data_IF_534089021701
#
_entry.id   IF_534089021701
#
_cell.length_a   1.000
_cell.length_b   1.000
_cell.length_c   1.000
_cell.angle_alpha   90.00
_cell.angle_beta   90.00
_cell.angle_gamma   90.00
#
_symmetry.space_group_name_H-M   'P 1'
#
loop_
_entity.id
_entity.type
_entity.pdbx_description
1 polymer ?
#
# COMPACT_ATOMS: atom_id res chain seq x y z
N UNK A 1 -11.93 39.84 6.68
CA UNK A 1 -10.63 39.47 5.91
C UNK A 1 -10.58 37.76 6.85
N UNK A 2 -11.09 37.10 5.08
CA UNK A 2 -10.95 36.17 5.32
C UNK A 2 -9.90 35.03 5.10
N UNK A 3 -9.64 34.21 6.29
CA UNK A 3 -8.56 33.11 5.86
C UNK A 3 -8.26 32.46 4.52
N UNK A 4 -7.29 32.87 4.17
CA UNK A 4 -7.37 31.89 2.85
C UNK A 4 -7.41 30.59 2.66
N UNK A 5 -8.48 30.07 1.90
CA UNK A 5 -8.55 28.27 2.14
C UNK A 5 -7.32 27.68 2.16
N UNK A 6 -7.45 26.44 3.18
CA UNK A 6 -6.19 26.05 3.86
C UNK A 6 -5.70 25.50 2.28
N UNK A 7 -4.28 25.80 1.98
CA UNK A 7 -3.68 25.53 1.00
C UNK A 7 -3.41 23.66 1.23
N UNK A 8 -3.59 22.70 0.37
CA UNK A 8 -3.34 21.85 0.14
C UNK A 8 -2.00 21.56 0.74
N UNK A 9 -1.47 20.78 1.67
CA UNK A 9 0.44 20.49 1.74
C UNK A 9 0.40 19.16 0.62
N UNK A 10 0.88 19.39 -0.53
CA UNK A 10 1.25 18.28 -1.06
C UNK A 10 2.82 17.64 -0.78
N UNK A 11 3.03 16.73 -1.24
CA UNK A 11 4.24 16.12 0.18
C UNK A 11 4.00 15.07 -0.03
N UNK A 12 4.99 14.24 -0.63
CA UNK A 12 4.92 12.45 -0.68
C UNK A 12 6.10 12.06 0.56
N UNK A 13 5.88 10.85 1.09
CA UNK A 13 6.25 9.94 2.26
C UNK A 13 7.75 9.25 1.70
N UNK A 14 8.49 9.47 2.18
CA UNK A 14 9.63 8.42 1.55
C UNK A 14 10.31 8.31 2.57
N UNK A 15 10.35 6.35 2.30
CA UNK A 15 11.19 5.74 3.45
C UNK A 15 11.92 4.67 2.80
N UNK A 16 12.12 5.04 2.01
CA UNK A 16 13.31 3.96 1.14
C UNK A 16 14.16 3.41 2.21
N UNK A 17 14.00 1.84 2.23
CA UNK A 17 14.44 1.22 3.35
C UNK A 17 15.07 1.62 4.32
N UNK A 18 13.71 1.99 5.02
CA UNK A 18 13.48 2.84 6.61
C UNK A 18 13.28 1.67 7.23
N UNK A 19 13.65 1.53 8.16
CA UNK A 19 13.92 0.35 9.36
C UNK A 19 13.02 0.42 10.78
N UNK A 20 11.53 -0.02 10.91
CA UNK A 20 10.78 0.89 11.68
C UNK A 20 11.34 -0.32 12.78
N UNK A 21 11.28 -0.51 14.00
CA UNK A 21 11.48 -1.29 15.20
C UNK A 21 9.95 -1.48 15.79
N UNK A 22 8.69 -1.40 15.75
CA UNK A 22 7.30 -0.87 16.05
C UNK A 22 6.46 -1.24 14.66
N UNK A 23 5.35 -0.33 15.00
CA UNK A 23 4.40 -0.62 14.07
C UNK A 23 4.85 1.25 12.94
N UNK A 24 3.96 0.92 11.94
CA UNK A 24 3.88 2.49 11.11
C UNK A 24 2.90 2.61 10.71
N UNK A 25 1.57 3.53 11.75
CA UNK A 25 0.54 4.04 11.30
C UNK A 25 0.48 5.32 10.10
N UNK A 26 -0.28 5.39 9.47
CA UNK A 26 -0.66 5.80 8.13
C UNK A 26 -2.17 6.14 8.54
N UNK A 27 -3.19 5.73 9.40
CA UNK A 27 -4.65 5.37 9.71
C UNK A 27 -4.76 7.24 9.57
N UNK A 28 -6.23 6.88 8.40
CA UNK A 28 -7.13 8.54 8.61
C UNK A 28 -6.09 9.87 7.62
N UNK A 29 -5.30 8.74 7.15
CA UNK A 29 -3.62 10.11 6.71
C UNK A 29 -4.09 10.44 4.91
N UNK A 30 -4.12 11.77 4.23
CA UNK A 30 -4.14 12.19 3.32
C UNK A 30 -2.54 12.36 2.51
N UNK A 31 -1.91 11.91 1.99
CA UNK A 31 -0.91 12.04 1.42
C UNK A 31 -1.33 12.52 -0.55
N UNK A 32 -0.60 13.43 -1.04
CA UNK A 32 -1.00 13.40 -2.25
C UNK A 32 0.90 13.91 -2.96
N UNK A 33 1.24 12.80 -3.81
CA UNK A 33 2.30 13.16 -4.28
C UNK A 33 2.32 14.28 -5.18
N UNK A 34 3.34 15.62 -5.49
CA UNK A 34 2.69 16.82 -6.12
C UNK A 34 3.19 16.20 -7.67
N UNK A 35 3.38 15.61 -8.37
CA UNK A 35 3.75 14.71 -9.78
C UNK A 35 3.14 13.63 -9.80
N UNK A 36 2.56 13.56 -11.02
CA UNK A 36 1.70 12.52 -11.56
C UNK A 36 2.23 11.38 -11.84
N UNK A 37 3.51 11.08 -11.86
CA UNK A 37 4.51 10.12 -12.32
C UNK A 37 4.97 9.20 -11.07
N UNK A 38 5.02 9.95 -9.89
CA UNK A 38 5.54 9.82 -8.77
C UNK A 38 4.57 9.25 -7.13
N UNK A 39 5.02 8.36 -6.53
CA UNK A 39 4.04 7.79 -5.41
C UNK A 39 3.74 8.79 -4.48
N UNK A 40 2.88 8.95 -3.64
CA UNK A 40 2.64 9.70 -2.64
C UNK A 40 3.25 9.28 -1.67
N UNK A 41 3.09 7.83 -1.42
CA UNK A 41 4.31 6.98 -0.25
C UNK A 41 5.55 6.23 -0.82
N UNK A 42 6.29 6.49 -0.63
CA UNK A 42 7.58 5.82 -1.31
C UNK A 42 8.28 5.05 -0.27
N UNK A 43 7.95 3.71 -0.20
CA UNK A 43 8.82 2.97 0.75
C UNK A 43 9.09 1.32 0.28
N UNK A 44 9.91 1.49 -0.97
CA UNK A 44 10.55 0.56 -1.18
C UNK A 44 11.52 -0.13 -0.06
N UNK A 45 11.79 -0.85 -0.23
CA UNK A 45 12.43 -2.18 1.07
C UNK A 45 12.43 -1.57 2.03
N UNK A 46 11.14 -0.92 2.72
CA UNK A 46 11.37 -0.96 3.97
C UNK A 46 10.67 -2.23 5.11
N UNK A 47 11.79 -2.04 6.08
CA UNK A 47 11.19 -2.96 7.16
C UNK A 47 10.79 -2.42 8.12
N UNK A 48 9.83 -3.08 8.52
CA UNK A 48 8.39 -2.97 9.63
C UNK A 48 8.66 -4.10 10.92
N UNK A 49 9.09 -4.23 12.17
CA UNK A 49 9.36 -5.29 12.42
C UNK A 49 7.63 -5.49 13.28
N UNK A 50 6.93 -4.60 13.13
CA UNK A 50 5.14 -4.73 13.58
C UNK A 50 4.36 -4.39 12.18
N UNK A 51 3.22 -4.46 12.34
CA UNK A 51 2.20 -3.93 11.38
C UNK A 51 2.51 -2.38 10.63
N UNK A 52 1.76 -2.50 9.37
CA UNK A 52 1.87 -1.20 8.72
C UNK A 52 0.27 -1.42 8.65
N UNK A 53 -0.24 -0.42 8.88
CA UNK A 53 -1.52 0.59 9.49
C UNK A 53 -2.27 1.47 8.51
N UNK A 54 -2.58 1.54 7.94
CA UNK A 54 -2.98 2.83 6.72
C UNK A 54 -4.18 2.61 6.33
N UNK A 55 -5.30 2.63 7.20
CA UNK A 55 -6.85 2.44 7.30
C UNK A 55 -7.31 3.98 6.48
N UNK A 56 -8.28 3.76 5.83
CA UNK A 56 -8.98 5.06 5.34
C UNK A 56 -7.68 6.11 4.95
N UNK A 57 -6.84 5.84 4.28
CA UNK A 57 -5.77 6.33 3.60
C UNK A 57 -6.27 6.73 2.68
N UNK A 58 -6.07 8.09 2.19
CA UNK A 58 -6.33 8.86 0.81
C UNK A 58 -4.90 8.71 0.11
N UNK A 59 -4.27 8.47 -0.69
CA UNK A 59 -2.74 8.77 -1.51
C UNK A 59 -3.46 8.28 -3.04
N UNK A 60 -2.87 10.26 -3.12
CA UNK A 60 -2.86 10.24 -4.69
C UNK A 60 -2.05 10.44 -5.46
N UNK A 61 -1.56 9.91 -6.52
CA UNK A 61 -0.55 9.17 -6.62
C UNK A 61 -0.35 7.41 -6.64
N UNK A 62 -0.88 7.24 -5.81
CA UNK A 62 -0.49 5.53 -5.12
C UNK A 62 0.54 5.50 -3.71
N UNK A 63 0.53 4.14 -3.58
CA UNK A 63 1.79 3.70 -2.63
C UNK A 63 2.69 2.62 -3.30
N UNK A 64 3.91 2.52 -3.10
CA UNK A 64 4.75 1.97 -3.49
C UNK A 64 5.66 1.02 -2.23
N UNK A 65 5.55 0.07 -2.18
CA UNK A 65 5.68 -1.08 -1.06
C UNK A 65 6.75 -2.33 -1.65
N UNK A 66 7.51 -1.73 -2.82
CA UNK A 66 8.35 -2.76 -3.58
C UNK A 66 9.05 -3.34 -2.59
N UNK A 67 9.12 -5.17 -2.47
CA UNK A 67 10.35 -5.68 -1.75
C UNK A 67 10.15 -5.64 -0.13
N UNK A 68 9.03 -4.60 0.19
CA UNK A 68 8.76 -4.54 1.84
C UNK A 68 8.46 -5.96 2.47
N UNK A 69 9.25 -5.41 3.92
CA UNK A 69 9.02 -6.26 4.69
C UNK A 69 8.30 -6.29 5.90
N UNK A 70 7.29 -6.99 6.27
CA UNK A 70 6.08 -6.22 7.31
C UNK A 70 6.48 -7.78 7.82
N UNK A 71 6.99 -7.33 9.47
CA UNK A 71 6.82 -8.33 10.39
C UNK A 71 5.16 -8.87 11.26
N UNK A 72 4.25 -7.73 10.45
CA UNK A 72 3.07 -8.57 11.07
C UNK A 72 1.77 -8.43 9.66
N UNK A 73 0.98 -7.39 10.15
CA UNK A 73 -0.06 -7.31 8.59
C UNK A 73 0.02 -6.21 7.76
N UNK A 74 -0.09 -6.39 7.02
CA UNK A 74 -0.58 -4.69 5.94
C UNK A 74 -2.19 -4.71 5.85
N UNK A 75 -2.57 -3.15 6.67
CA UNK A 75 -4.13 -3.13 6.75
C UNK A 75 -4.31 -2.06 5.66
N UNK A 76 -5.05 -1.92 4.43
CA UNK A 76 -5.40 -0.79 3.96
C UNK A 76 -6.77 -0.18 3.69
N UNK A 77 -7.63 -1.07 5.21
CA UNK A 77 -9.20 -0.97 4.44
C UNK A 77 -9.85 0.23 4.74
N UNK A 78 -10.43 0.28 3.68
CA UNK A 78 -11.31 1.32 3.53
C UNK A 78 -10.91 2.95 2.60
N UNK A 79 -9.07 2.70 2.55
CA UNK A 79 -8.23 3.20 1.51
C UNK A 79 -8.66 4.07 0.25
N UNK A 80 -8.49 5.05 0.30
CA UNK A 80 -8.59 5.70 -1.72
C UNK A 80 -7.34 5.59 -2.33
N UNK A 81 -7.02 5.07 -3.32
CA UNK A 81 -5.44 5.27 -4.17
C UNK A 81 -5.82 5.45 -5.26
N UNK A 82 -5.14 6.49 -5.85
CA UNK A 82 -5.58 6.79 -7.23
C UNK A 82 -3.98 7.12 -7.76
N UNK A 83 -3.67 6.66 -9.41
CA UNK A 83 -2.57 7.17 -10.20
C UNK A 83 -3.44 7.39 -11.83
N UNK A 84 -2.69 7.32 -12.44
CA UNK A 84 -3.29 7.07 -13.70
C UNK A 84 -1.82 6.46 -14.52
N UNK A 85 -0.95 6.29 -14.14
CA UNK A 85 0.69 6.31 -15.13
C UNK A 85 1.27 4.91 -14.34
N UNK A 86 1.14 4.15 -13.36
CA UNK A 86 1.67 3.17 -12.98
C UNK A 86 0.19 2.14 -11.78
N UNK A 87 0.84 1.23 -11.07
CA UNK A 87 -0.14 0.29 -9.80
C UNK A 87 -0.45 1.43 -8.93
N UNK A 88 -1.41 1.77 -8.94
CA UNK A 88 -1.66 2.77 -7.52
C UNK A 88 -1.22 1.74 -6.18
N UNK A 89 -1.36 0.24 -6.02
CA UNK A 89 -0.97 -0.33 -5.02
C UNK A 89 0.45 -0.84 -5.05
N UNK A 90 1.61 -0.77 -5.49
CA UNK A 90 2.96 -1.41 -6.10
C UNK A 90 3.32 -2.49 -4.61
N UNK A 91 2.99 -4.01 -4.80
CA UNK A 91 3.94 -4.92 -3.55
C UNK A 91 4.20 -5.97 -4.03
N UNK A 92 4.84 -5.40 -5.15
CA UNK A 92 5.72 -6.77 -6.02
C UNK A 92 6.61 -7.06 -4.90
N UNK A 93 6.94 -8.40 -4.32
CA UNK A 93 7.97 -8.89 -3.94
C UNK A 93 7.78 -8.58 -2.23
N UNK A 94 6.83 -7.84 -1.92
CA UNK A 94 6.12 -7.55 -0.29
C UNK A 94 6.23 -9.03 0.60
N UNK A 95 7.16 -8.97 1.14
CA UNK A 95 6.65 -9.48 2.36
C UNK A 95 5.79 -9.35 4.12
N UNK A 96 4.67 -10.35 3.65
CA UNK A 96 3.76 -9.61 5.12
C UNK A 96 3.48 -11.01 6.07
N UNK A 97 3.88 -10.84 6.95
CA UNK A 97 4.35 -12.19 7.72
C UNK A 97 2.27 -12.73 8.51
N UNK A 98 1.84 -12.05 8.54
CA UNK A 98 0.37 -12.59 8.97
C UNK A 98 -0.45 -12.10 7.37
N UNK A 99 -1.42 -10.88 7.49
CA UNK A 99 -2.47 -10.79 6.77
C UNK A 99 -2.36 -9.70 6.09
N UNK A 100 -2.72 -9.41 4.58
CA UNK A 100 -2.67 -8.44 4.24
C UNK A 100 -4.83 -8.27 3.46
N UNK A 101 -4.51 -7.02 4.24
CA UNK A 101 -6.26 -6.77 4.17
C UNK A 101 -6.45 -5.50 3.02
N UNK A 102 -7.13 -5.56 2.00
CA UNK A 102 -7.29 -4.58 1.04
C UNK A 102 -8.87 -4.89 0.75
N UNK A 103 -9.68 -4.32 2.19
CA UNK A 103 -11.25 -4.62 1.55
C UNK A 103 -11.25 -2.89 2.01
N UNK A 104 -12.78 -2.92 1.46
CA UNK A 104 -13.77 -1.52 1.20
C UNK A 104 -12.83 -0.26 0.19
N UNK A 105 -11.78 -0.23 -0.46
CA UNK A 105 -10.94 0.34 -0.83
C UNK A 105 -11.54 0.66 -2.27
N UNK A 106 -11.38 1.95 -2.89
CA UNK A 106 -11.22 2.47 -3.91
C UNK A 106 -9.90 2.68 -4.49
N UNK A 107 -9.97 2.10 -5.71
CA UNK A 107 -8.19 2.08 -6.14
C UNK A 107 -8.52 2.03 -7.76
N UNK A 108 -7.56 3.18 -8.24
CA UNK A 108 -7.65 3.89 -9.46
C UNK A 108 -6.20 3.43 -10.11
N UNK A 109 -5.85 3.25 -11.20
CA UNK A 109 -4.64 2.65 -11.58
C UNK A 109 -4.32 1.13 -10.98
N UNK A 110 -4.76 0.16 -10.43
CA UNK A 110 -4.92 -1.01 -10.50
C UNK A 110 -3.99 -1.57 -9.02
N UNK A 111 -3.43 -2.83 -8.79
CA UNK A 111 -2.56 -3.16 -7.98
C UNK A 111 -1.80 -4.52 -8.70
N UNK A 112 -0.08 -4.24 -8.13
CA UNK A 112 0.44 -4.97 -8.49
C UNK A 112 1.03 -6.01 -7.38
N UNK A 113 0.87 -7.10 -7.71
CA UNK A 113 0.83 -8.57 -6.35
C UNK A 113 1.96 -9.50 -6.85
N UNK A 114 2.92 -8.93 -7.73
CA UNK A 114 3.68 -10.14 -8.25
C UNK A 114 4.88 -10.39 -6.96
N UNK A 115 5.06 -11.64 -6.93
CA UNK A 115 5.67 -11.95 -5.87
C UNK A 115 5.81 -11.48 -4.43
N UNK A 116 4.28 -11.14 -4.20
CA UNK A 116 4.36 -11.05 -2.73
C UNK A 116 4.10 -12.03 -1.75
N UNK A 117 4.29 -12.31 -0.88
CA UNK A 117 3.93 -12.77 0.22
C UNK A 117 3.03 -12.86 1.59
N UNK A 118 2.20 -13.75 1.65
CA UNK A 118 1.42 -13.45 2.79
C UNK A 118 1.37 -14.57 3.22
N UNK A 119 1.66 -14.83 4.71
CA UNK A 119 1.83 -15.49 5.52
C UNK A 119 0.59 -16.56 6.32
N UNK A 120 -0.26 -14.87 6.36
CA UNK A 120 -1.83 -15.45 6.22
C UNK A 120 -3.08 -15.76 5.41
N UNK A 121 -3.68 -14.80 5.53
CA UNK A 121 -4.83 -14.37 4.58
C UNK A 121 -4.24 -13.29 3.73
N UNK A 122 -5.12 -13.11 2.55
CA UNK A 122 -4.86 -11.96 2.01
C UNK A 122 -6.51 -11.71 1.03
N UNK A 123 -7.02 -10.66 2.12
CA UNK A 123 -8.31 -10.18 2.02
C UNK A 123 -8.43 -9.50 0.49
N UNK A 124 -9.00 -9.17 -0.73
CA UNK A 124 -9.17 -8.43 -1.64
C UNK A 124 -10.35 -8.16 -1.79
N UNK A 125 -10.61 -7.30 -1.37
CA UNK A 125 -12.61 -6.52 -1.95
C UNK A 125 -11.92 -5.25 -2.53
N UNK A 126 -11.95 -4.43 -3.19
CA UNK A 126 -12.21 -3.16 -3.90
C UNK A 126 -12.93 -3.26 -5.31
N UNK A 127 -13.52 -1.93 -5.09
CA UNK A 127 -13.85 -1.23 -6.27
C UNK A 127 -12.51 -0.20 -6.99
N UNK A 128 -12.83 -0.68 -8.29
CA UNK A 128 -11.82 -0.72 -9.21
C UNK A 128 -12.40 -0.27 -10.23
N UNK A 129 -12.41 1.44 -10.53
CA UNK A 129 -13.24 1.94 -11.62
C UNK A 129 -11.95 1.72 -12.59
N UNK A 130 -12.17 0.74 -13.95
CA UNK A 130 -11.48 0.87 -15.46
C UNK A 130 -9.96 0.64 -15.16
N UNK A 131 -9.73 -0.28 -13.42
CA UNK A 131 -8.31 -1.39 -13.61
C UNK A 131 -7.90 -2.79 -14.28
N UNK A 132 -6.94 -2.55 -14.43
CA UNK A 132 -6.37 -3.92 -14.61
C UNK A 132 -5.44 -4.66 -13.67
N UNK A 133 -6.46 -6.02 -13.03
CA UNK A 133 -5.32 -6.80 -12.39
C UNK A 133 -4.71 -7.16 -12.87
N UNK A 134 -3.22 -7.28 -12.62
CA UNK A 134 -2.26 -7.71 -12.90
C UNK A 134 -1.99 -9.07 -12.19
N UNK A 135 -2.68 -9.94 -11.90
CA UNK A 135 -2.04 -11.10 -10.87
C UNK A 135 -0.91 -12.22 -11.70
N UNK A 136 -0.17 -12.48 -12.13
CA UNK A 136 1.05 -13.57 -12.85
C UNK A 136 1.10 -14.01 -11.18
N UNK A 137 0.65 -15.51 -11.26
CA UNK A 137 1.11 -16.47 -10.06
C UNK A 137 1.32 -15.99 -8.59
N UNK A 138 0.14 -16.74 -7.21
CA UNK A 138 0.44 -16.97 -6.46
C UNK A 138 0.73 -17.94 -5.97
N UNK A 139 2.06 -18.07 -5.44
CA UNK A 139 2.42 -19.49 -4.92
C UNK A 139 1.86 -19.74 -3.13
N UNK A 140 0.90 -20.30 -3.42
CA UNK A 140 0.83 -21.15 -1.98
C UNK A 140 1.75 -22.27 -1.74
N UNK A 141 2.53 -22.50 -1.23
CA UNK A 141 3.39 -22.93 -0.23
C UNK A 141 2.63 -24.48 0.71
N UNK A 142 2.17 -25.35 0.37
CA UNK A 142 1.60 -26.32 0.94
C UNK A 142 2.54 -26.53 2.55
N UNK A 143 1.50 -26.51 3.46
CA UNK A 143 2.56 -26.94 4.54
C UNK A 143 2.90 -28.33 4.73
N UNK A 144 3.93 -28.84 4.78
CA UNK A 144 4.74 -30.10 4.75
C UNK A 144 4.77 -30.62 6.28
N UNK A 145 3.54 -31.48 6.34
CA UNK A 145 3.41 -32.41 7.78
C UNK A 145 4.74 -32.94 7.67
N UNK A 146 5.53 -33.18 8.24
CA UNK A 146 6.35 -34.15 8.79
C UNK A 146 5.72 -35.39 9.12
#
# INVERSE_FOLDING_TARGET
MTLPPPTPTFGSIELFGAQIGGQLWLTDSHVESPNSDSYAIKAPSIHVTGGFYARRLTAIGGVNLWGADIGASLDLHGSTLSTTDHPALRTHALAARLDVNITNCRIEGGIDLFGARVGGQLWLEAEMPAAVLQMRSAQRRPLRHV
#
